data_IF_262079558068
#
_entry.id   IF_262079558068
#
_cell.length_a   1.000
_cell.length_b   1.000
_cell.length_c   1.000
_cell.angle_alpha   90.00
_cell.angle_beta   90.00
_cell.angle_gamma   90.00
#
_symmetry.space_group_name_H-M   'P 1'
#
loop_
_entity.id
_entity.type
_entity.pdbx_description
1 polymer ?
#
# COMPACT_ATOMS: atom_id res chain seq x y z
N UNK A 1 33.93 -47.85 1.63
CA UNK A 1 33.61 -47.92 3.05
C UNK A 1 32.90 -46.45 3.31
N UNK A 2 33.29 -44.95 3.02
CA UNK A 2 33.82 -44.20 3.35
C UNK A 2 32.70 -42.72 3.49
N UNK A 3 31.78 -43.23 2.55
CA UNK A 3 31.01 -42.19 1.45
C UNK A 3 29.40 -42.34 2.26
N UNK A 4 28.91 -43.29 2.79
CA UNK A 4 28.01 -43.49 3.88
C UNK A 4 27.77 -42.65 5.00
N UNK A 5 28.94 -42.74 5.61
CA UNK A 5 29.17 -42.09 6.88
C UNK A 5 29.34 -40.66 7.19
N UNK A 6 29.73 -39.95 5.84
CA UNK A 6 29.71 -38.15 6.18
C UNK A 6 28.58 -38.00 5.07
N UNK A 7 27.48 -38.85 4.65
CA UNK A 7 26.01 -38.88 4.40
C UNK A 7 25.10 -38.87 5.91
N UNK A 8 25.42 -39.66 6.09
CA UNK A 8 24.77 -40.03 7.61
C UNK A 8 25.32 -39.02 9.21
N UNK A 9 26.35 -38.11 8.73
CA UNK A 9 27.18 -37.16 9.65
C UNK A 9 26.43 -35.79 8.76
N UNK A 10 26.03 -36.10 7.81
CA UNK A 10 25.27 -34.69 7.41
C UNK A 10 23.85 -34.15 7.67
N UNK A 11 23.44 -35.65 7.76
CA UNK A 11 21.96 -36.17 7.82
C UNK A 11 21.79 -35.56 9.41
N UNK A 12 22.70 -36.39 9.99
CA UNK A 12 22.22 -35.79 11.34
C UNK A 12 22.50 -34.37 11.78
N UNK A 13 23.44 -34.02 10.93
CA UNK A 13 23.41 -32.43 10.97
C UNK A 13 22.23 -31.23 10.90
N UNK A 14 21.81 -32.04 9.84
CA UNK A 14 20.43 -31.17 9.02
C UNK A 14 19.12 -31.49 10.17
N UNK A 15 19.21 -32.47 11.07
CA UNK A 15 18.01 -33.15 11.61
C UNK A 15 18.31 -32.28 12.64
N UNK A 16 19.35 -32.24 13.23
CA UNK A 16 19.66 -31.40 14.71
C UNK A 16 19.12 -29.71 14.02
N UNK A 17 19.73 -29.07 12.86
CA UNK A 17 18.70 -27.94 12.58
C UNK A 17 17.45 -27.45 12.21
N UNK A 18 17.26 -28.77 11.91
CA UNK A 18 15.54 -28.60 11.83
C UNK A 18 15.16 -28.42 12.89
N UNK A 19 15.11 -29.66 13.84
CA UNK A 19 14.30 -29.32 15.37
C UNK A 19 14.81 -28.11 16.01
N UNK A 20 16.02 -28.00 16.19
CA UNK A 20 16.11 -26.41 16.52
C UNK A 20 15.46 -25.21 15.31
N UNK A 21 15.03 -25.40 14.24
CA UNK A 21 13.48 -24.17 13.66
C UNK A 21 12.50 -25.16 13.84
N UNK A 22 12.17 -26.08 14.50
CA UNK A 22 10.68 -26.32 14.48
C UNK A 22 10.70 -26.30 15.80
N UNK A 23 11.39 -26.13 16.86
CA UNK A 23 11.03 -25.94 18.20
C UNK A 23 11.11 -24.22 18.79
N UNK A 24 11.81 -23.82 17.58
CA UNK A 24 11.74 -22.42 17.19
C UNK A 24 10.33 -21.73 17.05
N UNK A 25 9.47 -22.84 16.35
CA UNK A 25 8.14 -22.12 15.16
C UNK A 25 7.22 -22.83 15.91
N UNK A 26 7.14 -24.15 16.81
CA UNK A 26 6.04 -24.79 18.27
C UNK A 26 6.96 -23.58 19.22
N UNK A 27 7.23 -23.11 19.66
CA UNK A 27 7.33 -22.32 20.38
C UNK A 27 6.33 -21.09 20.75
N UNK A 28 5.33 -20.79 21.53
CA UNK A 28 4.36 -19.90 21.52
C UNK A 28 5.33 -18.32 20.88
N UNK A 29 4.77 -18.03 19.52
CA UNK A 29 5.70 -16.99 18.82
C UNK A 29 6.17 -16.06 20.36
N UNK A 30 7.38 -15.78 20.21
CA UNK A 30 7.92 -14.32 21.56
C UNK A 30 6.46 -13.15 21.61
N UNK A 31 6.17 -13.55 22.54
CA UNK A 31 5.06 -12.33 23.05
C UNK A 31 5.83 -11.57 22.65
N UNK A 32 5.29 -10.42 21.60
CA UNK A 32 6.07 -9.70 20.85
C UNK A 32 6.29 -8.40 21.78
N UNK A 33 7.68 -7.86 21.94
CA UNK A 33 8.06 -7.09 23.39
C UNK A 33 6.79 -5.98 23.12
N UNK A 34 6.10 -6.02 24.11
CA UNK A 34 4.84 -4.85 24.14
C UNK A 34 5.23 -3.98 23.63
N UNK A 35 5.48 -3.05 22.22
CA UNK A 35 6.25 -2.07 21.41
C UNK A 35 5.65 -1.16 22.21
N UNK A 36 6.74 -0.48 22.95
CA UNK A 36 6.73 1.07 24.17
C UNK A 36 6.28 1.88 23.30
N UNK A 37 5.63 2.82 24.29
CA UNK A 37 4.46 3.60 23.81
C UNK A 37 5.16 4.34 22.65
N UNK A 38 6.65 4.89 22.67
CA UNK A 38 7.61 5.23 22.03
C UNK A 38 8.14 4.88 20.40
N UNK A 39 7.60 3.44 20.86
CA UNK A 39 7.59 2.38 19.60
C UNK A 39 6.65 2.75 18.69
N UNK A 40 5.22 2.73 19.38
CA UNK A 40 3.88 2.64 18.56
C UNK A 40 3.55 4.29 17.90
N UNK A 41 4.24 5.26 18.67
CA UNK A 41 3.97 6.41 18.08
C UNK A 41 5.29 6.95 17.68
N UNK A 42 6.33 6.49 17.03
CA UNK A 42 7.19 7.00 16.37
C UNK A 42 7.67 8.20 15.66
N UNK A 43 6.37 7.71 14.31
CA UNK A 43 5.82 8.82 13.72
C UNK A 43 5.90 9.55 13.81
N UNK A 44 4.87 10.39 14.93
CA UNK A 44 3.98 11.10 15.52
C UNK A 44 5.08 11.82 16.52
N UNK A 45 5.95 11.30 17.21
CA UNK A 45 6.99 11.80 17.52
C UNK A 45 7.94 12.47 16.89
N UNK A 46 8.07 11.55 15.99
CA UNK A 46 9.04 12.70 14.76
C UNK A 46 8.33 13.94 14.45
N UNK A 47 7.59 13.48 14.04
CA UNK A 47 6.72 14.81 13.39
C UNK A 47 6.16 16.35 14.50
N UNK A 48 6.14 15.81 15.50
CA UNK A 48 6.10 16.44 16.91
C UNK A 48 7.13 17.46 17.18
N UNK A 49 8.51 16.98 16.77
CA UNK A 49 10.03 17.55 17.10
C UNK A 49 10.05 17.88 15.77
N UNK A 50 9.87 18.41 14.77
CA UNK A 50 9.81 18.65 13.36
C UNK A 50 8.85 20.10 13.35
N UNK A 51 7.69 19.98 13.64
CA UNK A 51 7.20 21.12 13.44
C UNK A 51 6.89 22.37 14.75
N UNK A 52 7.23 23.28 14.16
CA UNK A 52 7.48 24.51 14.77
C UNK A 52 6.35 25.51 15.28
N UNK A 53 5.12 25.30 14.75
CA UNK A 53 3.83 25.96 14.39
C UNK A 53 2.59 24.80 15.65
N UNK A 54 1.99 25.56 16.85
CA UNK A 54 1.56 25.14 17.52
C UNK A 54 0.28 25.04 17.45
N UNK A 55 -0.22 25.13 16.84
CA UNK A 55 -1.69 24.22 15.72
C UNK A 55 -1.50 22.79 15.14
N UNK A 56 0.14 22.63 15.02
CA UNK A 56 0.73 21.44 14.57
C UNK A 56 0.52 21.22 12.93
N UNK A 57 0.28 20.15 12.77
CA UNK A 57 0.95 19.70 11.20
C UNK A 57 -0.01 17.81 11.10
N UNK A 58 -0.62 17.61 9.87
CA UNK A 58 -1.13 16.17 9.52
C UNK A 58 -0.09 15.54 8.90
N UNK A 59 0.43 14.55 8.73
CA UNK A 59 1.36 14.17 8.46
C UNK A 59 0.69 12.18 7.42
N UNK A 60 0.94 11.96 6.16
CA UNK A 60 0.82 10.83 5.45
C UNK A 60 2.73 10.24 5.50
N UNK A 61 2.48 8.78 5.93
CA UNK A 61 3.48 8.40 5.60
C UNK A 61 3.70 7.22 5.00
N UNK A 62 4.12 6.77 4.04
CA UNK A 62 4.00 4.93 3.68
C UNK A 62 5.57 4.70 2.88
N UNK A 63 6.06 3.57 3.47
CA UNK A 63 6.77 2.62 2.70
C UNK A 63 5.84 1.85 2.14
N UNK A 64 5.80 1.81 0.75
CA UNK A 64 4.96 0.80 -0.26
C UNK A 64 4.95 -0.07 -1.11
N UNK A 65 4.97 -1.31 -0.89
CA UNK A 65 5.31 -2.11 -2.61
C UNK A 65 4.08 -2.81 -2.89
N UNK A 66 3.66 -2.67 -4.03
CA UNK A 66 2.22 -3.01 -4.83
C UNK A 66 2.86 -4.10 -5.37
N UNK A 67 1.74 -5.26 -5.32
CA UNK A 67 1.41 -6.86 -5.68
C UNK A 67 1.92 -6.75 -7.88
N UNK A 68 2.09 -5.09 -8.26
CA UNK A 68 2.40 -4.84 -9.58
C UNK A 68 3.50 -5.11 -9.58
N UNK A 69 4.85 -4.68 -8.62
CA UNK A 69 5.92 -4.73 -8.27
C UNK A 69 6.48 -2.61 -8.42
N UNK A 70 5.33 -2.34 -8.26
CA UNK A 70 5.22 -0.56 -7.82
C UNK A 70 5.68 -0.42 -6.47
N UNK A 71 6.69 0.65 -6.60
CA UNK A 71 7.32 1.04 -4.74
C UNK A 71 6.78 2.79 -4.75
N UNK A 72 6.70 2.65 -3.71
CA UNK A 72 6.40 4.03 -3.51
C UNK A 72 6.83 4.26 -1.50
N UNK A 73 8.27 4.98 -1.81
CA UNK A 73 8.62 5.65 -0.26
C UNK A 73 8.00 7.02 -0.30
N UNK A 74 7.10 7.72 0.37
CA UNK A 74 6.41 8.71 0.37
C UNK A 74 6.04 9.01 1.70
N UNK A 75 6.40 10.51 1.85
CA UNK A 75 5.91 11.46 2.95
C UNK A 75 5.72 12.35 2.81
N UNK A 76 4.74 13.25 3.60
CA UNK A 76 3.91 14.38 2.86
C UNK A 76 3.41 14.94 4.55
N UNK A 77 3.59 16.54 4.87
CA UNK A 77 2.75 16.95 6.18
C UNK A 77 2.83 18.22 5.65
N UNK A 78 1.06 18.37 5.45
CA UNK A 78 0.64 19.90 5.81
C UNK A 78 0.52 20.70 6.82
N UNK A 79 0.19 22.10 7.22
CA UNK A 79 0.39 22.61 8.76
C UNK A 79 -1.27 22.43 8.62
N UNK A 80 -1.59 22.43 10.06
CA UNK A 80 -3.16 22.52 10.16
C UNK A 80 -3.72 23.90 9.99
N UNK A 81 -3.20 24.34 10.00
CA UNK A 81 -3.69 26.20 9.31
C UNK A 81 -3.94 26.41 8.31
N UNK A 82 -3.05 25.43 7.19
CA UNK A 82 -3.18 25.34 5.33
C UNK A 82 -4.31 24.66 5.61
N UNK A 83 -4.53 23.20 6.16
CA UNK A 83 -5.76 22.72 5.70
C UNK A 83 -7.25 23.10 6.16
N UNK A 84 -6.93 24.00 7.46
CA UNK A 84 -7.78 24.82 7.88
C UNK A 84 -8.17 25.88 6.84
N UNK A 85 -7.40 26.57 6.34
CA UNK A 85 -7.69 27.86 5.55
C UNK A 85 -8.23 27.14 4.04
N UNK A 86 -8.29 25.79 3.98
CA UNK A 86 -9.08 25.90 2.28
C UNK A 86 -10.34 25.28 2.41
N UNK A 87 -10.80 25.82 1.00
CA UNK A 87 -12.31 25.00 1.03
C UNK A 87 -12.99 23.83 0.53
N UNK A 88 -13.53 23.15 1.80
CA UNK A 88 -13.30 21.77 1.44
C UNK A 88 -13.78 21.12 0.78
N UNK A 89 -15.09 21.86 -0.13
CA UNK A 89 -15.46 21.83 -1.74
C UNK A 89 -14.52 21.42 -2.72
N UNK A 90 -13.45 21.99 -2.80
CA UNK A 90 -12.30 21.63 -3.37
C UNK A 90 -12.10 19.80 -3.58
N UNK A 91 -12.10 19.51 -2.41
CA UNK A 91 -11.93 18.04 -2.35
C UNK A 91 -12.75 16.79 -2.68
N UNK A 92 -13.75 17.65 -3.36
CA UNK A 92 -14.85 17.11 -3.22
C UNK A 92 -14.64 16.53 -4.75
N UNK A 93 -14.41 16.81 -6.00
CA UNK A 93 -13.84 16.33 -7.28
C UNK A 93 -12.77 14.93 -6.84
N UNK A 94 -11.82 15.36 -6.31
CA UNK A 94 -10.75 14.24 -5.70
C UNK A 94 -11.45 13.31 -4.93
N UNK A 95 -12.07 13.17 -4.06
CA UNK A 95 -12.97 12.22 -2.98
C UNK A 95 -14.35 11.47 -4.04
N UNK A 96 -14.93 12.45 -4.87
CA UNK A 96 -16.05 11.69 -5.76
C UNK A 96 -14.97 10.96 -7.06
N UNK A 97 -14.35 10.67 -7.05
CA UNK A 97 -13.37 9.96 -8.38
C UNK A 97 -13.30 8.97 -8.07
N UNK A 98 -13.29 8.80 -6.88
CA UNK A 98 -12.84 6.94 -5.98
C UNK A 98 -13.92 6.80 -4.99
N UNK A 99 -14.83 7.37 -4.68
CA UNK A 99 -15.98 6.92 -3.97
C UNK A 99 -16.96 6.34 -4.73
N UNK A 100 -17.13 5.40 -5.83
CA UNK A 100 -17.43 4.35 -6.54
C UNK A 100 -17.23 2.56 -6.38
N UNK A 101 -17.92 2.19 -5.96
CA UNK A 101 -17.29 0.18 -5.99
C UNK A 101 -16.76 -0.04 -7.70
N UNK A 102 -17.07 0.46 -8.81
CA UNK A 102 -16.46 -0.52 -10.36
C UNK A 102 -15.19 0.20 -9.86
N UNK A 103 -14.82 2.22 -9.83
CA UNK A 103 -13.50 2.47 -10.15
C UNK A 103 -12.23 2.20 -8.76
N UNK A 104 -13.53 1.80 -7.70
CA UNK A 104 -12.30 1.15 -6.06
C UNK A 104 -11.34 0.01 -6.90
N UNK A 105 -12.53 -0.96 -7.55
CA UNK A 105 -12.13 -2.40 -8.28
C UNK A 105 -10.83 -2.08 -9.37
N UNK A 106 -11.45 -1.09 -10.41
CA UNK A 106 -10.18 -0.64 -11.26
C UNK A 106 -8.89 -0.28 -10.35
N UNK A 107 -8.96 0.46 -9.74
CA UNK A 107 -8.14 0.78 -8.85
C UNK A 107 -6.71 -0.08 -8.04
N UNK A 108 -8.03 -1.26 -7.61
CA UNK A 108 -7.65 -1.95 -7.08
C UNK A 108 -6.61 -3.33 -8.37
N UNK A 109 -7.57 -3.61 -9.48
CA UNK A 109 -6.76 -4.19 -10.78
C UNK A 109 -5.02 -3.81 -10.81
N UNK A 110 -5.34 -1.91 -11.03
CA UNK A 110 -4.47 -1.68 -11.94
C UNK A 110 -3.09 -1.76 -10.67
N UNK A 111 -3.20 -1.92 -9.08
CA UNK A 111 -2.51 -1.67 -8.41
C UNK A 111 -1.81 -3.32 -7.86
N UNK A 112 -3.00 -4.14 -8.80
CA UNK A 112 -2.21 -5.71 -8.39
C UNK A 112 -1.56 -6.43 -9.70
N UNK A 113 -2.42 -6.12 -10.96
CA UNK A 113 -2.32 -7.46 -11.82
C UNK A 113 -2.38 -6.78 -13.18
N UNK A 114 -3.35 -5.73 -13.59
CA UNK A 114 -3.46 -5.01 -14.95
C UNK A 114 -2.73 -3.77 -15.28
N UNK A 115 -2.58 -3.92 -16.34
CA UNK A 115 -1.83 -2.35 -16.79
C UNK A 115 -2.36 -2.31 -17.83
N UNK A 116 -3.59 -3.02 -18.28
CA UNK A 116 -4.38 -2.52 -19.75
C UNK A 116 -5.68 -2.68 -19.60
N UNK A 117 -6.67 -1.91 -20.76
CA UNK A 117 -8.16 -2.01 -20.93
C UNK A 117 -8.27 -3.67 -21.03
N UNK A 118 -7.88 -4.36 -21.91
CA UNK A 118 -7.72 -5.84 -22.52
C UNK A 118 -7.77 -6.18 -20.96
N UNK A 119 -6.46 -6.44 -20.08
CA UNK A 119 -6.37 -7.36 -18.83
C UNK A 119 -7.46 -7.00 -18.00
N UNK A 120 -8.30 -5.68 -17.78
CA UNK A 120 -9.50 -5.21 -16.89
C UNK A 120 -10.51 -5.46 -17.49
N UNK A 121 -10.71 -5.99 -18.98
CA UNK A 121 -11.90 -6.50 -19.72
C UNK A 121 -12.15 -8.27 -19.49
N UNK A 122 -10.79 -8.76 -19.57
CA UNK A 122 -10.56 -10.23 -19.50
C UNK A 122 -10.85 -10.96 -18.13
N UNK A 123 -11.00 -10.32 -16.84
CA UNK A 123 -11.91 -10.40 -15.67
C UNK A 123 -13.25 -10.49 -15.56
N UNK A 124 -13.46 -10.25 -16.64
CA UNK A 124 -15.40 -9.98 -16.69
C UNK A 124 -16.24 -9.07 -15.85
N UNK A 125 -15.47 -8.43 -14.52
CA UNK A 125 -15.87 -7.33 -13.64
C UNK A 125 -16.54 -6.41 -14.11
N UNK A 126 -16.36 -5.49 -15.15
CA UNK A 126 -16.58 -4.34 -14.96
C UNK A 126 -17.11 -4.06 -16.68
N UNK A 127 -17.72 -4.93 -17.11
CA UNK A 127 -19.11 -4.40 -18.25
C UNK A 127 -17.75 -4.55 -19.64
N UNK A 128 -18.55 -3.75 -20.59
CA UNK A 128 -18.05 -4.03 -21.57
C UNK A 128 -16.57 -2.65 -21.34
N UNK A 129 -15.87 -2.46 -22.83
CA UNK A 129 -14.99 -1.58 -22.84
C UNK A 129 -15.31 -0.46 -23.00
N UNK A 130 -16.62 0.02 -23.86
CA UNK A 130 -17.15 1.69 -23.31
C UNK A 130 -17.31 1.96 -21.49
N UNK A 131 -17.79 1.24 -20.50
CA UNK A 131 -18.27 1.33 -19.49
C UNK A 131 -16.69 1.58 -18.68
N UNK A 132 -15.42 0.33 -19.00
CA UNK A 132 -14.35 0.99 -18.62
C UNK A 132 -13.98 2.42 -18.88
N UNK A 133 -14.21 2.68 -19.83
CA UNK A 133 -13.32 3.86 -20.53
C UNK A 133 -14.04 4.91 -19.74
N UNK A 134 -15.49 4.80 -19.63
CA UNK A 134 -16.34 5.68 -18.48
C UNK A 134 -15.91 6.27 -17.23
N UNK A 135 -15.35 4.62 -16.85
CA UNK A 135 -14.58 5.12 -15.38
C UNK A 135 -13.26 5.29 -14.65
N UNK A 136 -12.72 4.99 -15.63
CA UNK A 136 -11.78 5.53 -16.40
C UNK A 136 -11.08 7.14 -16.30
N UNK A 137 -12.34 7.88 -16.80
CA UNK A 137 -12.11 9.21 -17.47
C UNK A 137 -12.35 9.97 -16.01
N UNK A 138 -13.28 9.85 -15.42
CA UNK A 138 -12.67 10.95 -14.31
C UNK A 138 -12.18 10.38 -12.86
N UNK A 139 -11.17 8.97 -13.17
CA UNK A 139 -9.87 9.05 -12.53
C UNK A 139 -8.42 9.57 -12.64
N UNK A 140 -8.41 9.53 -14.24
CA UNK A 140 -7.92 10.52 -14.92
C UNK A 140 -7.80 12.04 -14.90
N UNK A 141 -9.14 12.28 -14.97
CA UNK A 141 -9.55 13.99 -14.64
C UNK A 141 -9.17 14.45 -13.37
N UNK A 142 -9.44 13.76 -12.24
CA UNK A 142 -8.74 14.13 -10.54
C UNK A 142 -7.69 13.37 -10.80
N UNK A 143 -7.00 13.17 -11.29
CA UNK A 143 -5.00 13.02 -11.28
C UNK A 143 -4.75 11.41 -10.26
N UNK A 144 -6.10 10.89 -10.13
CA UNK A 144 -5.87 9.00 -9.64
C UNK A 144 -5.11 8.50 -10.53
N UNK A 145 -5.26 8.31 -11.62
CA UNK A 145 -4.85 7.94 -12.79
C UNK A 145 -3.85 8.18 -13.80
N UNK A 146 -2.91 8.00 -14.49
CA UNK A 146 -2.47 8.46 -15.56
C UNK A 146 -2.59 7.35 -16.82
N UNK A 147 -2.72 8.13 -18.06
CA UNK A 147 -2.55 6.72 -19.14
C UNK A 147 -0.58 7.14 -19.55
N UNK A 148 -0.33 6.26 -19.58
CA UNK A 148 0.76 5.76 -20.04
C UNK A 148 1.23 5.73 -21.74
N UNK A 149 0.39 4.97 -22.35
CA UNK A 149 0.53 4.82 -23.04
C UNK A 149 -1.64 4.27 -23.91
N UNK A 150 -1.63 4.43 -25.62
CA UNK A 150 -3.19 4.01 -25.84
C UNK A 150 -3.57 2.66 -24.85
N UNK A 151 -4.17 2.82 -24.59
CA UNK A 151 -5.01 1.66 -23.59
C UNK A 151 -4.54 1.08 -22.10
N UNK A 152 -3.10 1.81 -21.91
CA UNK A 152 -2.73 1.45 -21.14
C UNK A 152 -2.62 2.76 -19.52
N UNK A 153 -2.82 2.16 -18.53
CA UNK A 153 -2.74 2.55 -17.31
C UNK A 153 -2.10 2.71 -16.29
N UNK A 154 -2.17 3.47 -15.43
CA UNK A 154 -1.28 3.24 -14.08
C UNK A 154 -1.80 4.31 -13.31
N UNK A 155 -1.77 3.61 -11.75
CA UNK A 155 -1.72 5.10 -10.60
C UNK A 155 -0.26 5.51 -10.78
N UNK A 156 -0.61 6.71 -10.58
CA UNK A 156 1.23 7.59 -10.35
C UNK A 156 2.14 7.33 -8.93
N UNK A 157 2.93 6.98 -8.73
CA UNK A 157 3.59 6.65 -7.76
C UNK A 157 3.53 7.68 -6.66
N UNK A 158 3.69 8.95 -6.55
CA UNK A 158 3.28 10.00 -5.66
C UNK A 158 1.35 9.71 -5.37
N UNK A 159 0.90 8.95 -5.81
CA UNK A 159 -0.39 9.05 -5.55
C UNK A 159 -1.04 7.80 -4.69
N UNK A 160 -0.12 6.51 -4.28
CA UNK A 160 -0.36 5.24 -4.12
C UNK A 160 -0.32 5.54 -2.52
N UNK A 161 0.36 6.03 -1.72
CA UNK A 161 0.39 6.25 -0.67
C UNK A 161 -0.71 7.11 -0.28
N UNK A 162 -0.72 7.95 -0.72
CA UNK A 162 -2.09 9.07 -0.35
C UNK A 162 -3.66 8.02 -0.70
N UNK A 163 -3.58 7.03 -1.63
CA UNK A 163 -5.14 6.39 -2.15
C UNK A 163 -4.90 5.24 -1.02
N UNK A 164 -4.33 4.65 -0.51
CA UNK A 164 -4.31 3.19 0.99
C UNK A 164 -4.19 4.39 2.03
N UNK A 165 -3.47 5.45 2.44
CA UNK A 165 -3.92 6.59 3.38
C UNK A 165 -5.68 6.47 3.99
N UNK A 166 -6.02 6.86 2.03
CA UNK A 166 -7.65 7.29 2.42
C UNK A 166 -8.66 5.66 2.28
N UNK A 167 -7.99 5.06 1.90
CA UNK A 167 -8.46 3.72 2.75
C UNK A 167 -8.32 2.71 4.03
N UNK A 168 -7.35 3.59 4.81
CA UNK A 168 -7.01 3.04 5.91
C UNK A 168 -7.81 4.01 7.31
N UNK A 169 -7.63 5.12 6.44
CA UNK A 169 -8.47 6.02 7.41
C UNK A 169 -10.17 5.92 7.31
N UNK A 170 -10.81 5.04 6.39
CA UNK A 170 -11.90 4.68 6.74
C UNK A 170 -11.91 3.12 6.74
N UNK A 171 -10.84 2.08 7.46
CA UNK A 171 -11.46 0.96 7.81
C UNK A 171 -11.80 0.70 9.13
N UNK A 172 -12.78 0.30 9.40
CA UNK A 172 -13.37 -0.20 10.98
C UNK A 172 -12.83 -1.33 11.60
#
# INVERSE_FOLDING_TARGET
MTKSTHIDDRLDDLERRVRALEDREDGTPPDEPARTEQETFWALDGLKREIEDENGAVMMVGAVRMPNGQRADWQFAALTDDLCAQEFDEFAEGLSAIAHPIRLRLLQRLLTDAQTVNDLLDGGDFGTSGQIYHHLRPLVSAGWLRQTSRGHYEVPAHRIVPLLTTFLAVRR
#
